data_IF_299805895178
#
_entry.id   IF_299805895178
#
_cell.length_a   1.000
_cell.length_b   1.000
_cell.length_c   1.000
_cell.angle_alpha   90.00
_cell.angle_beta   90.00
_cell.angle_gamma   90.00
#
_symmetry.space_group_name_H-M   'P 1'
#
loop_
_entity.id
_entity.type
_entity.pdbx_description
1 polymer ?
#
# COMPACT_ATOMS: atom_id res chain seq x y z
N UNK A 1 -15.44 21.90 -37.40
CA UNK A 1 -14.06 21.42 -37.54
C UNK A 1 -12.72 22.16 -36.65
N UNK A 2 -13.24 23.06 -35.89
CA UNK A 2 -12.78 23.64 -34.67
C UNK A 2 -12.43 22.99 -33.03
N UNK A 3 -13.53 22.22 -32.58
CA UNK A 3 -13.33 21.30 -31.47
C UNK A 3 -12.16 19.85 -31.61
N UNK A 4 -11.83 19.36 -32.90
CA UNK A 4 -10.96 18.64 -32.69
C UNK A 4 -9.64 19.22 -32.92
N UNK A 5 -9.28 20.94 -33.30
CA UNK A 5 -7.93 21.34 -33.21
C UNK A 5 -7.54 21.61 -31.97
N UNK A 6 -8.56 22.34 -31.51
CA UNK A 6 -8.94 22.65 -29.74
C UNK A 6 -8.21 21.38 -28.63
N UNK A 7 -8.77 20.42 -29.08
CA UNK A 7 -8.13 19.38 -28.37
C UNK A 7 -6.79 18.57 -28.63
N UNK A 8 -6.48 18.77 -30.07
CA UNK A 8 -4.97 18.30 -29.87
C UNK A 8 -4.19 19.42 -29.51
N UNK A 9 -4.34 20.41 -29.90
CA UNK A 9 -3.78 21.93 -28.78
C UNK A 9 -3.39 21.75 -27.86
N UNK A 10 -4.45 20.97 -26.87
CA UNK A 10 -4.63 20.84 -25.35
C UNK A 10 -3.92 19.55 -24.98
N UNK A 11 -3.88 18.50 -25.71
CA UNK A 11 -3.40 17.53 -25.66
C UNK A 11 -1.53 17.64 -25.60
N UNK A 12 -1.26 18.48 -26.58
CA UNK A 12 0.05 18.78 -26.76
C UNK A 12 0.56 19.71 -25.84
N UNK A 13 -0.45 20.39 -25.53
CA UNK A 13 0.28 21.36 -24.03
C UNK A 13 0.28 20.74 -23.15
N UNK A 14 -0.72 19.41 -22.63
CA UNK A 14 -0.49 18.79 -21.14
C UNK A 14 0.93 17.85 -21.78
N UNK A 15 0.84 17.22 -23.00
CA UNK A 15 2.47 16.30 -22.78
C UNK A 15 3.79 17.40 -22.81
N UNK A 16 3.87 18.68 -23.26
CA UNK A 16 5.06 19.28 -23.34
C UNK A 16 5.43 19.80 -21.94
N UNK A 17 3.95 20.00 -21.19
CA UNK A 17 4.04 20.56 -19.70
C UNK A 17 4.18 19.79 -18.51
N UNK A 18 4.22 18.44 -18.97
CA UNK A 18 4.55 16.99 -18.41
C UNK A 18 5.69 16.15 -18.54
N UNK A 19 6.13 16.87 -19.72
CA UNK A 19 7.78 16.40 -20.33
C UNK A 19 8.81 17.71 -20.13
N UNK A 20 8.51 18.63 -19.69
CA UNK A 20 9.41 19.82 -19.11
C UNK A 20 9.23 20.00 -18.36
N UNK A 21 8.35 19.66 -16.93
CA UNK A 21 8.06 19.76 -15.52
C UNK A 21 9.32 18.32 -14.94
N UNK A 22 9.48 17.15 -15.51
CA UNK A 22 10.45 16.02 -15.13
C UNK A 22 11.72 16.96 -15.26
N UNK A 23 12.23 18.06 -16.12
CA UNK A 23 13.38 18.34 -16.38
C UNK A 23 14.30 19.68 -15.18
N UNK A 24 13.28 20.00 -14.25
CA UNK A 24 13.52 21.21 -13.45
C UNK A 24 14.20 21.01 -12.49
N UNK A 25 14.30 19.61 -12.37
CA UNK A 25 15.08 18.82 -10.87
C UNK A 25 16.94 18.62 -10.57
N UNK A 26 17.41 19.77 -11.33
CA UNK A 26 18.81 19.56 -11.45
C UNK A 26 19.05 20.49 -10.18
N UNK A 27 19.93 19.71 -9.39
CA UNK A 27 20.06 20.12 -7.98
C UNK A 27 20.95 21.32 -8.28
N UNK A 28 20.29 22.66 -8.02
CA UNK A 28 20.76 24.02 -8.28
C UNK A 28 22.18 24.28 -7.20
N UNK A 29 22.46 23.54 -6.38
CA UNK A 29 24.00 23.55 -5.98
C UNK A 29 24.84 23.14 -6.13
N UNK A 30 24.73 22.11 -6.98
CA UNK A 30 26.04 21.70 -8.22
C UNK A 30 25.95 22.52 -9.25
N UNK A 31 25.47 23.18 -9.89
CA UNK A 31 25.29 24.18 -10.72
C UNK A 31 25.89 25.50 -10.41
N UNK A 32 25.61 25.67 -9.27
CA UNK A 32 26.44 26.95 -8.69
C UNK A 32 27.83 26.74 -8.60
N UNK A 33 28.14 25.02 -7.64
CA UNK A 33 29.95 24.71 -7.17
C UNK A 33 30.49 24.92 -9.13
N UNK A 34 29.45 24.12 -9.36
CA UNK A 34 30.51 24.10 -11.65
C UNK A 34 30.63 25.70 -11.82
N UNK A 35 30.16 26.31 -11.28
CA UNK A 35 29.67 27.97 -11.77
C UNK A 35 31.21 28.68 -11.22
N UNK A 36 31.00 28.29 -10.05
CA UNK A 36 32.41 28.73 -8.70
C UNK A 36 33.78 27.93 -9.42
N UNK A 37 34.26 27.04 -10.29
CA UNK A 37 34.69 26.11 -10.10
C UNK A 37 35.41 27.17 -11.72
N UNK A 38 34.40 27.24 -12.40
CA UNK A 38 34.53 27.87 -13.70
C UNK A 38 35.15 29.27 -13.33
N UNK A 39 35.07 30.07 -12.44
CA UNK A 39 35.22 31.28 -12.55
C UNK A 39 36.39 31.10 -11.55
N UNK A 40 36.86 30.07 -11.17
CA UNK A 40 38.45 29.95 -10.59
C UNK A 40 38.25 30.18 -9.19
N UNK A 41 37.40 30.44 -8.46
CA UNK A 41 37.31 31.31 -7.37
C UNK A 41 37.46 29.39 -6.48
N UNK A 42 36.95 28.68 -6.72
CA UNK A 42 37.57 27.44 -6.31
C UNK A 42 38.36 26.20 -7.19
N UNK A 43 39.19 25.90 -6.14
CA UNK A 43 39.65 24.63 -7.00
C UNK A 43 38.63 23.54 -7.13
N UNK A 44 39.40 22.36 -8.45
CA UNK A 44 38.50 21.55 -8.49
C UNK A 44 38.48 20.36 -7.81
N UNK A 45 39.39 20.31 -6.67
CA UNK A 45 39.68 19.65 -5.89
C UNK A 45 39.15 19.78 -4.21
N UNK A 46 38.57 21.41 -4.21
CA UNK A 46 37.64 21.52 -3.32
C UNK A 46 35.53 21.38 -3.60
N UNK A 47 35.79 21.66 -5.45
CA UNK A 47 34.45 21.43 -5.34
C UNK A 47 34.13 20.26 -5.55
N UNK A 48 35.31 19.10 -6.13
CA UNK A 48 34.88 17.63 -5.98
C UNK A 48 34.47 17.26 -4.10
N UNK A 49 35.16 17.64 -3.26
CA UNK A 49 34.65 17.54 -1.80
C UNK A 49 33.02 18.04 -1.36
N UNK A 50 33.06 19.07 -2.21
CA UNK A 50 31.47 20.13 -1.45
C UNK A 50 30.40 19.02 -2.32
N UNK A 51 31.06 18.56 -3.36
CA UNK A 51 30.01 17.52 -4.16
C UNK A 51 29.84 15.88 -3.56
N UNK A 52 30.59 15.39 -3.18
CA UNK A 52 31.24 14.47 -2.76
C UNK A 52 30.40 14.32 -1.13
N UNK A 53 30.26 15.33 -0.53
CA UNK A 53 29.40 15.83 0.71
C UNK A 53 27.61 15.88 0.37
N UNK A 54 27.47 16.33 -0.40
CA UNK A 54 26.18 15.85 -0.58
C UNK A 54 25.57 14.93 -1.58
N UNK A 55 26.90 14.34 -2.12
CA UNK A 55 25.85 13.09 -2.44
C UNK A 55 25.71 11.91 -1.20
N UNK A 56 26.42 12.05 -0.53
CA UNK A 56 26.49 10.84 0.43
C UNK A 56 25.30 11.46 1.41
N UNK A 57 24.92 12.69 1.78
CA UNK A 57 23.79 13.24 2.17
C UNK A 57 22.28 12.69 1.44
N UNK A 58 22.74 13.01 0.06
CA UNK A 58 21.66 12.76 -0.57
C UNK A 58 20.93 11.22 -1.17
N UNK A 59 22.15 10.65 -0.73
CA UNK A 59 22.14 8.52 -0.62
C UNK A 59 20.92 8.55 0.15
N UNK A 60 21.78 8.67 1.67
CA UNK A 60 20.99 9.04 2.56
C UNK A 60 19.51 9.10 2.62
N UNK A 61 19.18 10.25 2.17
CA UNK A 61 17.93 10.87 2.19
C UNK A 61 16.87 9.68 1.26
N UNK A 62 17.61 9.54 0.28
CA UNK A 62 17.15 8.63 -0.76
C UNK A 62 16.75 6.75 -0.12
N UNK A 63 17.94 6.51 0.75
CA UNK A 63 17.90 5.68 1.69
C UNK A 63 16.64 5.36 2.67
N UNK A 64 16.30 6.79 3.48
CA UNK A 64 15.05 6.55 3.96
C UNK A 64 13.99 6.63 3.17
N UNK A 65 13.80 7.16 2.18
CA UNK A 65 12.44 7.34 0.96
C UNK A 65 12.54 6.17 0.47
N UNK A 66 13.42 5.33 0.44
CA UNK A 66 12.92 3.41 -0.10
C UNK A 66 12.66 3.19 1.21
N UNK A 67 13.45 2.92 2.39
CA UNK A 67 12.64 2.77 3.10
C UNK A 67 11.42 2.94 3.70
N UNK A 68 10.95 3.92 3.42
CA UNK A 68 9.60 4.57 3.58
C UNK A 68 8.54 3.63 2.44
N UNK A 69 9.37 3.64 1.23
CA UNK A 69 8.41 3.14 0.06
C UNK A 69 8.52 1.75 0.11
N UNK A 70 9.41 1.23 1.07
CA UNK A 70 9.59 -0.49 0.84
C UNK A 70 8.46 -1.32 2.11
N UNK A 71 8.20 -0.46 3.15
CA UNK A 71 7.29 -1.17 4.26
C UNK A 71 6.39 -1.60 3.80
N UNK A 72 5.82 -2.11 2.56
CA UNK A 72 4.55 -2.84 2.23
C UNK A 72 3.60 -3.60 3.20
N UNK A 73 2.69 -3.07 2.59
CA UNK A 73 1.54 -3.35 3.18
C UNK A 73 1.47 -5.49 2.89
N UNK A 74 1.53 -5.82 4.17
CA UNK A 74 1.28 -7.43 4.03
C UNK A 74 -0.34 -8.01 4.58
N UNK A 75 -0.92 -8.87 3.64
CA UNK A 75 -2.00 -9.37 3.21
C UNK A 75 -1.96 -10.76 4.27
N UNK A 76 -2.25 -10.98 4.99
CA UNK A 76 -2.86 -12.21 5.44
C UNK A 76 -4.21 -13.00 5.71
N UNK A 77 -5.34 -14.24 5.82
CA UNK A 77 -6.02 -14.25 5.92
C UNK A 77 -6.19 -16.26 5.90
N UNK A 78 -7.85 -16.49 6.57
CA UNK A 78 -8.15 -17.13 6.98
C UNK A 78 -9.26 -17.64 6.87
N UNK A 79 -10.16 -18.56 6.42
CA UNK A 79 -11.43 -19.35 6.52
C UNK A 79 -11.71 -20.27 7.37
N UNK A 80 -12.39 -20.42 8.22
CA UNK A 80 -13.03 -21.42 9.43
C UNK A 80 -14.19 -21.87 9.10
N UNK A 81 -13.97 -23.34 8.13
CA UNK A 81 -15.62 -23.84 7.77
C UNK A 81 -15.43 -24.86 9.27
N UNK A 82 -16.90 -25.09 9.41
CA UNK A 82 -17.45 -26.19 10.59
C UNK A 82 -18.63 -26.79 9.21
N UNK A 83 -18.38 -28.37 9.77
CA UNK A 83 -19.66 -29.22 9.42
C UNK A 83 -19.90 -30.37 10.84
N UNK A 84 -20.86 -29.83 11.49
CA UNK A 84 -21.20 -30.61 12.43
C UNK A 84 -22.50 -31.34 12.11
N UNK A 85 -22.45 -33.18 12.58
CA UNK A 85 -22.86 -33.90 12.69
C UNK A 85 -23.87 -34.16 13.93
N UNK A 86 -24.71 -34.59 13.85
CA UNK A 86 -25.67 -34.99 15.27
C UNK A 86 -25.86 -36.25 15.44
N UNK A 87 -24.98 -37.77 16.48
CA UNK A 87 -24.88 -38.77 15.99
C UNK A 87 -26.33 -39.35 16.66
N UNK A 88 -27.31 -38.27 16.73
CA UNK A 88 -28.51 -39.54 17.01
C UNK A 88 -29.75 -38.49 18.50
N UNK A 89 -30.69 -38.42 18.04
CA UNK A 89 -31.98 -38.15 19.59
C UNK A 89 -32.28 -37.01 19.46
N UNK A 90 -31.38 -35.97 18.90
CA UNK A 90 -31.87 -34.57 19.07
C UNK A 90 -32.23 -33.82 17.95
N UNK A 91 -33.77 -33.88 17.61
CA UNK A 91 -34.47 -33.47 16.66
C UNK A 91 -34.83 -32.09 16.80
N UNK A 92 -34.09 -31.25 16.24
CA UNK A 92 -34.81 -29.33 16.69
C UNK A 92 -34.09 -28.70 17.59
N UNK A 93 -32.43 -29.28 17.64
CA UNK A 93 -31.82 -28.60 18.92
C UNK A 93 -31.54 -26.66 17.92
N UNK A 94 -31.69 -26.08 18.93
CA UNK A 94 -31.15 -24.57 18.63
C UNK A 94 -30.64 -24.00 19.66
N UNK A 95 -29.15 -24.24 19.62
CA UNK A 95 -27.84 -23.25 19.83
C UNK A 95 -27.71 -21.56 19.59
N UNK A 96 -28.31 -21.08 20.39
CA UNK A 96 -28.29 -19.29 19.77
C UNK A 96 -26.79 -18.89 19.54
N UNK A 97 -25.56 -19.75 19.97
CA UNK A 97 -24.68 -19.54 20.08
C UNK A 97 -23.88 -19.99 19.16
N UNK A 98 -24.32 -21.02 18.81
CA UNK A 98 -23.69 -22.00 17.38
C UNK A 98 -24.45 -22.42 16.70
N UNK A 99 -25.02 -22.06 15.58
CA UNK A 99 -26.34 -22.26 14.57
C UNK A 99 -25.95 -23.58 13.49
N UNK A 100 -24.62 -24.16 14.11
CA UNK A 100 -23.83 -25.51 13.17
C UNK A 100 -24.48 -26.79 13.69
N UNK A 101 -25.30 -26.33 14.25
CA UNK A 101 -25.52 -28.25 15.32
C UNK A 101 -27.30 -28.27 15.19
N UNK A 102 -27.80 -27.64 14.30
CA UNK A 102 -29.23 -27.71 13.76
C UNK A 102 -29.60 -28.23 12.63
N UNK A 103 -30.87 -29.29 12.78
CA UNK A 103 -31.16 -29.57 11.90
C UNK A 103 -32.32 -29.12 10.97
N UNK A 104 -33.50 -29.78 10.14
CA UNK A 104 -33.88 -29.34 9.18
C UNK A 104 -35.64 -28.75 10.26
N UNK A 105 -35.19 -29.27 11.15
CA UNK A 105 -36.57 -28.89 12.33
C UNK A 105 -36.04 -27.83 13.01
N UNK A 106 -34.94 -26.98 13.12
CA UNK A 106 -33.78 -26.21 14.00
C UNK A 106 -34.44 -24.75 13.34
N UNK A 107 -35.05 -24.05 14.03
CA UNK A 107 -34.82 -22.74 13.67
C UNK A 107 -35.63 -21.95 12.41
N UNK A 108 -36.88 -23.14 11.81
CA UNK A 108 -37.47 -22.95 10.44
C UNK A 108 -36.52 -22.99 9.44
N UNK A 109 -36.00 -24.18 9.46
CA UNK A 109 -34.84 -24.55 8.82
C UNK A 109 -33.23 -23.73 8.15
N UNK A 110 -33.54 -22.97 9.42
CA UNK A 110 -32.51 -21.92 9.30
C UNK A 110 -31.04 -22.22 9.86
N UNK A 111 -31.23 -23.36 10.55
CA UNK A 111 -29.71 -23.53 11.45
C UNK A 111 -29.42 -24.70 10.22
N UNK A 112 -28.60 -25.07 9.66
CA UNK A 112 -27.77 -26.47 9.12
C UNK A 112 -26.10 -26.61 9.52
N UNK A 113 -26.12 -27.61 9.21
CA UNK A 113 -25.10 -28.34 9.61
C UNK A 113 -23.23 -28.04 9.41
N UNK A 114 -23.86 -26.90 8.37
CA UNK A 114 -22.91 -26.12 7.52
C UNK A 114 -22.78 -24.94 8.08
N UNK A 115 -21.22 -24.20 8.31
CA UNK A 115 -21.02 -22.80 8.39
C UNK A 115 -19.69 -22.45 8.38
N UNK A 116 -19.97 -20.99 7.90
CA UNK A 116 -18.19 -20.89 7.38
C UNK A 116 -18.45 -19.39 9.05
N UNK A 117 -17.57 -19.79 9.59
CA UNK A 117 -17.53 -19.51 11.08
C UNK A 117 -16.65 -18.18 11.06
N UNK A 118 -15.97 -17.92 10.21
CA UNK A 118 -14.99 -16.72 10.08
C UNK A 118 -14.26 -16.79 8.65
N UNK A 119 -14.13 -15.31 8.14
CA UNK A 119 -13.28 -15.35 7.29
C UNK A 119 -12.58 -14.17 7.13
N UNK A 120 -11.55 -14.07 7.55
CA UNK A 120 -10.94 -13.24 8.20
C UNK A 120 -9.65 -13.06 7.29
N UNK A 121 -9.65 -11.54 6.59
CA UNK A 121 -8.82 -10.97 6.36
C UNK A 121 -7.61 -10.08 7.23
N UNK A 122 -6.80 -10.06 7.49
CA UNK A 122 -5.54 -9.49 7.88
C UNK A 122 -4.64 -8.58 7.11
N UNK A 123 -5.05 -7.01 7.25
CA UNK A 123 -4.33 -6.34 6.89
C UNK A 123 -3.18 -5.72 7.83
N UNK A 124 -1.82 -5.47 7.59
CA UNK A 124 -0.78 -5.39 8.43
C UNK A 124 0.51 -5.11 7.85
N UNK A 125 1.36 -4.33 8.71
CA UNK A 125 2.57 -3.64 7.92
C UNK A 125 2.98 -2.80 9.27
N UNK A 126 4.37 -2.00 8.36
CA UNK A 126 4.77 -1.37 9.10
C UNK A 126 5.20 -0.07 8.66
N UNK A 127 4.67 1.03 9.20
CA UNK A 127 4.76 2.70 8.77
C UNK A 127 6.75 3.14 9.53
N UNK A 128 7.49 3.37 8.55
CA UNK A 128 8.55 3.75 8.97
C UNK A 128 8.98 2.39 10.05
N UNK A 129 10.01 2.60 11.44
CA UNK A 129 10.90 2.03 12.38
C UNK A 129 10.06 1.74 13.80
N UNK A 130 8.53 2.70 13.74
CA UNK A 130 8.12 2.87 15.04
C UNK A 130 6.28 3.13 14.94
N UNK A 131 6.01 2.38 13.91
CA UNK A 131 4.64 2.52 13.76
C UNK A 131 4.02 1.11 12.81
N UNK A 132 3.42 0.45 14.18
CA UNK A 132 2.56 -0.88 13.09
C UNK A 132 1.53 -0.87 13.03
N UNK A 133 0.84 -1.30 12.28
CA UNK A 133 -0.75 -1.33 11.90
C UNK A 133 -1.37 -2.80 12.14
N UNK A 134 -2.57 -3.03 12.08
CA UNK A 134 -3.05 -5.13 12.15
C UNK A 134 -4.68 -4.21 11.81
N UNK A 135 -5.01 -4.32 11.30
CA UNK A 135 -6.18 -4.55 10.72
C UNK A 135 -6.99 -5.95 10.25
N UNK A 136 -8.07 -6.43 11.01
CA UNK A 136 -8.59 -7.63 11.25
C UNK A 136 -10.24 -7.79 10.51
N UNK A 137 -11.06 -7.58 9.60
CA UNK A 137 -12.31 -7.53 9.59
C UNK A 137 -12.23 -9.32 9.30
N UNK A 138 -13.52 -9.26 9.86
CA UNK A 138 -14.31 -10.28 10.00
C UNK A 138 -15.44 -10.26 8.66
N UNK A 139 -15.30 -11.49 7.99
CA UNK A 139 -16.61 -11.13 6.86
C UNK A 139 -17.21 -12.28 7.00
N UNK A 140 -17.13 -13.15 8.00
CA UNK A 140 -18.27 -14.36 8.06
C UNK A 140 -19.68 -13.10 8.85
N UNK A 141 -20.90 -13.18 8.15
CA UNK A 141 -21.98 -13.20 9.14
C UNK A 141 -22.58 -13.95 9.51
N UNK A 142 -22.87 -14.43 10.96
CA UNK A 142 -23.40 -15.58 11.28
C UNK A 142 -25.06 -15.31 11.50
#
# INVERSE_FOLDING_TARGET
MSFKLHQVAIAVAGTLLLTTGLSAMADSTTDIVNALISKGVLTEEEGALITKGRTDEVDVQKKKEKKFSTSGVKIRGYVQTRATSLIGGDDGINLWSDRSVGDDKSLGDADKNFLIRRARVVIFGDYGDHLSYYFQPDLASS
#
